data_IF_721430651964
#
_entry.id   IF_721430651964
#
_cell.length_a   1.000
_cell.length_b   1.000
_cell.length_c   1.000
_cell.angle_alpha   90.00
_cell.angle_beta   90.00
_cell.angle_gamma   90.00
#
_symmetry.space_group_name_H-M   'P 1'
#
loop_
_entity.id
_entity.type
_entity.pdbx_description
1 polymer ?
#
# COMPACT_ATOMS: atom_id res chain seq x y z
N UNK A 1 5.89 20.75 -6.64
CA UNK A 1 6.34 19.84 -5.51
C UNK A 1 5.30 18.90 -5.11
N UNK A 2 5.66 17.47 -5.26
CA UNK A 2 5.51 16.15 -5.25
C UNK A 2 4.81 15.86 -4.23
N UNK A 3 3.81 15.16 -4.01
CA UNK A 3 3.06 14.89 -3.01
C UNK A 3 3.20 13.10 -2.76
N UNK A 4 3.38 12.31 -1.67
CA UNK A 4 3.32 10.99 -1.27
C UNK A 4 2.76 10.35 -0.61
N UNK A 5 1.69 9.91 -0.89
CA UNK A 5 0.71 9.19 0.14
C UNK A 5 1.31 7.60 0.34
N UNK A 6 1.74 7.79 1.66
CA UNK A 6 2.00 6.58 2.13
C UNK A 6 0.70 5.74 2.78
N UNK A 7 0.43 4.51 2.40
CA UNK A 7 -0.68 3.25 3.39
C UNK A 7 0.11 2.77 4.22
N UNK A 8 -0.38 2.27 4.75
CA UNK A 8 0.30 1.05 6.38
C UNK A 8 -0.50 1.01 6.96
N UNK A 9 -0.35 -0.91 6.98
CA UNK A 9 -1.67 -1.37 7.68
C UNK A 9 -1.37 -2.14 9.05
N UNK A 10 -0.22 -2.49 9.55
CA UNK A 10 -0.10 -2.79 11.10
C UNK A 10 -0.36 -1.46 11.82
N UNK A 11 -0.75 -1.87 13.12
CA UNK A 11 -1.58 -1.21 13.94
C UNK A 11 -0.45 -0.48 15.11
N UNK A 12 0.49 -1.43 15.10
CA UNK A 12 1.65 -1.29 15.60
C UNK A 12 2.58 -0.12 14.97
N UNK A 13 3.41 0.61 15.53
CA UNK A 13 4.28 1.85 15.21
C UNK A 13 5.63 1.25 15.23
N UNK A 14 5.67 0.32 15.66
CA UNK A 14 7.27 -0.58 16.25
C UNK A 14 7.53 -1.43 15.11
N UNK A 15 6.29 -1.64 14.37
CA UNK A 15 6.57 -3.31 13.35
C UNK A 15 6.89 -2.67 12.43
N UNK A 16 7.96 -4.22 12.17
CA UNK A 16 9.24 -3.77 11.00
C UNK A 16 8.66 -2.79 9.81
N UNK A 17 7.35 -3.23 8.95
CA UNK A 17 6.96 -2.20 7.89
C UNK A 17 6.41 -1.18 8.32
N UNK A 18 6.48 -0.49 9.77
CA UNK A 18 5.81 0.74 9.62
C UNK A 18 6.81 1.43 9.62
N UNK A 19 8.30 0.74 10.42
CA UNK A 19 8.94 1.83 10.64
C UNK A 19 9.81 1.85 9.00
N UNK A 20 10.17 0.81 8.16
CA UNK A 20 10.50 0.96 6.57
C UNK A 20 9.68 1.68 5.88
N UNK A 21 8.11 1.82 6.59
CA UNK A 21 7.62 3.26 5.99
C UNK A 21 7.72 4.89 6.15
N UNK A 22 7.67 4.53 7.62
CA UNK A 22 9.06 6.10 8.42
C UNK A 22 10.54 6.19 7.72
N UNK A 23 10.85 5.33 6.95
CA UNK A 23 12.29 5.00 6.03
C UNK A 23 12.09 5.54 4.99
N UNK A 24 11.05 5.14 4.50
CA UNK A 24 10.40 6.34 3.00
C UNK A 24 9.94 7.35 2.86
N UNK A 25 9.23 7.46 3.81
CA UNK A 25 8.94 9.15 4.18
C UNK A 25 10.31 10.22 4.43
N UNK A 26 11.08 9.76 5.54
CA UNK A 26 12.33 9.97 5.70
C UNK A 26 13.04 10.65 4.16
N UNK A 27 13.30 10.12 2.96
CA UNK A 27 13.96 9.90 1.94
C UNK A 27 13.18 10.82 1.12
N UNK A 28 11.61 10.94 1.07
CA UNK A 28 10.70 11.75 0.53
C UNK A 28 10.90 13.14 0.90
N UNK A 29 11.14 13.48 2.34
CA UNK A 29 11.27 14.78 2.58
C UNK A 29 12.90 15.47 2.63
N UNK A 30 13.63 14.58 2.20
CA UNK A 30 14.98 15.21 1.78
C UNK A 30 14.81 15.69 0.30
N UNK A 31 13.82 15.73 0.08
CA UNK A 31 13.69 16.09 -2.06
C UNK A 31 12.57 17.34 -2.44
N UNK A 32 12.30 17.81 -1.04
CA UNK A 32 11.10 18.71 -0.66
C UNK A 32 10.25 18.56 -1.25
N UNK A 33 9.65 17.36 -0.98
CA UNK A 33 7.97 16.75 -1.47
C UNK A 33 8.00 16.63 0.24
N UNK A 34 6.16 16.59 -0.38
CA UNK A 34 5.37 16.41 1.01
C UNK A 34 5.00 14.58 0.77
N UNK A 35 5.21 14.38 2.38
CA UNK A 35 4.51 12.92 2.75
C UNK A 35 3.35 13.13 3.61
N UNK A 36 2.62 12.29 3.33
CA UNK A 36 1.62 11.70 4.21
C UNK A 36 1.08 10.46 4.26
N UNK A 37 0.97 9.95 5.60
CA UNK A 37 1.33 8.51 5.80
C UNK A 37 -0.47 8.43 6.76
N UNK A 38 -1.09 7.14 6.18
CA UNK A 38 -2.67 7.05 6.64
C UNK A 38 -2.44 5.53 7.04
N UNK A 39 -2.62 5.20 8.24
CA UNK A 39 -2.81 3.69 8.91
C UNK A 39 -4.46 3.03 8.77
N UNK A 40 -4.16 2.06 7.92
CA UNK A 40 -5.64 1.70 7.38
C UNK A 40 -6.17 0.67 8.50
N UNK A 41 -5.24 0.46 9.35
CA UNK A 41 -5.94 -0.16 10.75
C UNK A 41 -6.50 0.61 11.27
N UNK A 42 -6.42 1.78 11.49
CA UNK A 42 -7.03 3.37 12.52
C UNK A 42 -8.19 3.92 11.71
N UNK A 43 -8.63 3.37 10.46
CA UNK A 43 -9.85 3.83 9.56
C UNK A 43 -11.05 3.33 10.64
N UNK A 44 -12.13 4.29 9.87
CA UNK A 44 -13.54 3.70 10.63
C UNK A 44 -14.38 3.34 9.21
N UNK A 45 -14.79 2.34 8.60
CA UNK A 45 -15.44 2.19 7.62
C UNK A 45 -16.23 0.68 8.00
N UNK A 46 -17.19 0.58 7.14
CA UNK A 46 -17.97 -1.32 7.63
C UNK A 46 -17.45 -2.36 6.70
N UNK A 47 -17.40 -3.19 7.74
CA UNK A 47 -16.55 -4.53 7.07
C UNK A 47 -17.02 -5.15 6.10
N UNK A 48 -18.17 -4.39 5.00
CA UNK A 48 -18.99 -5.14 4.03
C UNK A 48 -18.06 -5.10 2.46
N UNK A 49 -18.57 -5.71 2.13
CA UNK A 49 -17.57 -5.88 0.52
C UNK A 49 -18.75 -5.94 -0.51
N UNK A 50 -19.95 -5.22 -0.28
CA UNK A 50 -21.13 -5.41 -1.12
C UNK A 50 -20.65 -4.12 -1.96
N UNK A 51 -20.48 -3.92 -2.98
CA UNK A 51 -20.22 -2.52 -3.54
C UNK A 51 -21.05 -2.90 -4.54
N UNK A 52 -22.75 -3.20 -4.38
CA UNK A 52 -23.86 -2.74 -5.07
C UNK A 52 -24.07 -1.50 -4.78
N UNK A 53 -24.06 -0.41 -5.72
CA UNK A 53 -24.63 1.07 -5.70
C UNK A 53 -23.37 2.15 -4.55
N UNK A 54 -22.30 1.85 -4.80
CA UNK A 54 -21.57 2.63 -4.30
C UNK A 54 -21.30 3.97 -5.27
N UNK A 55 -21.06 5.00 -4.44
CA UNK A 55 -21.20 6.06 -4.88
C UNK A 55 -20.52 7.02 -4.13
N UNK A 56 -19.97 8.10 -4.47
CA UNK A 56 -19.14 9.11 -3.86
C UNK A 56 -20.07 10.05 -2.38
N UNK A 57 -21.18 9.75 -2.72
CA UNK A 57 -22.35 10.34 -1.43
C UNK A 57 -22.45 9.25 -0.32
N UNK A 58 -22.42 8.16 -0.78
CA UNK A 58 -22.33 6.68 0.29
C UNK A 58 -20.94 6.23 0.79
N UNK A 59 -19.82 7.27 0.36
CA UNK A 59 -18.63 6.63 0.89
C UNK A 59 -17.88 7.14 2.14
N UNK A 60 -17.80 6.07 3.28
CA UNK A 60 -17.45 6.50 4.40
C UNK A 60 -16.28 7.50 4.60
N UNK A 61 -16.39 8.42 5.67
CA UNK A 61 -15.75 9.89 6.04
C UNK A 61 -14.11 9.38 5.78
N UNK A 62 -13.90 8.03 6.00
CA UNK A 62 -12.36 7.72 6.53
C UNK A 62 -11.87 7.33 4.84
N UNK A 63 -13.30 6.83 4.38
CA UNK A 63 -12.35 6.48 3.16
C UNK A 63 -12.35 7.32 2.00
N UNK A 64 -13.67 8.35 2.01
CA UNK A 64 -13.29 9.45 1.40
C UNK A 64 -12.14 10.69 1.34
N UNK A 65 -11.76 10.65 3.04
CA UNK A 65 -10.65 11.10 3.30
C UNK A 65 -9.40 10.62 2.37
N UNK A 66 -9.38 8.95 2.68
CA UNK A 66 -8.10 8.51 1.85
C UNK A 66 -8.22 8.63 0.32
N UNK A 67 -9.59 8.73 -0.44
CA UNK A 67 -9.86 8.82 -1.65
C UNK A 67 -9.25 10.48 -2.09
N UNK A 68 -9.38 11.15 -1.21
CA UNK A 68 -8.83 12.57 -1.89
C UNK A 68 -7.24 12.86 -1.74
N UNK A 69 -6.76 12.19 -0.57
CA UNK A 69 -5.46 12.07 -0.51
C UNK A 69 -4.76 11.37 -1.63
N UNK A 70 -5.48 10.36 -2.00
CA UNK A 70 -4.91 9.87 -3.35
C UNK A 70 -4.64 10.87 -4.65
N UNK A 71 -6.00 11.08 -4.75
CA UNK A 71 -6.36 12.55 -5.55
C UNK A 71 -5.36 13.26 -5.69
N UNK A 72 -5.07 13.66 -4.47
CA UNK A 72 -3.88 15.09 -4.00
C UNK A 72 -2.58 14.50 -4.03
N UNK A 73 -2.34 13.03 -4.25
CA UNK A 73 -0.75 12.46 -4.32
C UNK A 73 -0.43 12.11 -5.85
N UNK A 74 0.64 12.88 -6.11
CA UNK A 74 1.75 12.04 -7.39
C UNK A 74 1.99 10.32 -7.50
N UNK A 75 2.35 10.17 -5.98
CA UNK A 75 2.83 8.51 -5.84
C UNK A 75 2.00 8.29 -4.70
N UNK A 76 1.38 6.86 -4.51
CA UNK A 76 1.07 6.28 -3.34
C UNK A 76 1.81 4.91 -3.37
N UNK A 77 2.07 4.54 -2.25
CA UNK A 77 3.06 3.58 -1.78
C UNK A 77 2.15 2.91 -0.71
N UNK A 78 2.04 1.41 -0.92
CA UNK A 78 1.41 0.81 -0.40
C UNK A 78 2.59 -0.40 0.91
N UNK A 79 2.33 -0.14 2.09
CA UNK A 79 3.28 -1.07 2.80
C UNK A 79 2.40 -2.40 3.61
N UNK A 80 2.30 -3.34 3.28
CA UNK A 80 1.43 -4.62 3.16
C UNK A 80 2.56 -5.57 3.83
N UNK A 81 1.76 -6.39 4.58
CA UNK A 81 2.29 -7.38 5.45
C UNK A 81 1.99 -8.51 4.67
N UNK A 82 2.49 -9.80 4.76
CA UNK A 82 2.15 -10.96 4.20
C UNK A 82 2.57 -12.18 5.20
N UNK A 83 1.27 -12.89 5.53
CA UNK A 83 1.84 -13.48 6.61
C UNK A 83 0.94 -15.16 6.28
N UNK A 84 1.58 -16.23 6.64
CA UNK A 84 1.09 -17.69 6.08
C UNK A 84 -0.04 -17.45 7.27
N UNK A 85 -1.09 -18.11 6.87
CA UNK A 85 -1.87 -18.44 8.24
C UNK A 85 -3.08 -17.37 8.20
N UNK A 86 -2.87 -16.20 7.81
CA UNK A 86 -2.90 -14.64 8.41
C UNK A 86 -3.71 -13.85 7.40
N UNK A 87 -4.98 -13.71 7.12
CA UNK A 87 -5.87 -12.80 6.15
C UNK A 87 -5.86 -11.76 6.67
N UNK A 88 -5.15 -10.33 6.44
CA UNK A 88 -5.85 -8.97 6.38
C UNK A 88 -7.20 -8.67 5.83
N UNK A 89 -8.37 -8.90 6.99
CA UNK A 89 -9.63 -8.35 6.70
C UNK A 89 -9.88 -7.04 6.37
N UNK A 90 -9.28 -6.30 7.15
CA UNK A 90 -9.01 -4.81 7.06
C UNK A 90 -8.90 -4.15 6.02
N UNK A 91 -7.20 -4.43 5.51
CA UNK A 91 -6.44 -4.25 4.25
C UNK A 91 -7.90 -4.75 2.94
N UNK A 92 -7.86 -6.00 3.01
CA UNK A 92 -8.89 -6.68 2.25
C UNK A 92 -9.85 -5.44 1.98
N UNK A 93 -10.88 -5.44 3.12
CA UNK A 93 -12.07 -5.01 2.54
C UNK A 93 -11.82 -3.21 2.27
N UNK A 94 -10.82 -2.56 2.61
CA UNK A 94 -10.06 -1.33 2.27
C UNK A 94 -10.15 -1.41 0.98
N UNK A 95 -9.25 -2.62 0.16
CA UNK A 95 -9.28 -2.67 -1.29
C UNK A 95 -10.59 -2.69 -1.92
N UNK A 96 -11.46 -3.64 -1.56
CA UNK A 96 -12.11 -4.27 -2.63
C UNK A 96 -13.33 -2.72 -2.24
N UNK A 97 -13.49 -1.89 -1.04
CA UNK A 97 -14.31 -0.71 -1.31
C UNK A 97 -14.09 0.34 -1.91
N UNK A 98 -12.51 0.57 -2.00
CA UNK A 98 -12.10 1.63 -2.78
C UNK A 98 -11.52 1.98 -3.58
N UNK A 99 -10.93 0.28 -3.87
CA UNK A 99 -10.48 0.03 -5.06
C UNK A 99 -11.21 -1.14 -6.01
N UNK A 100 -12.44 -1.11 -5.91
CA UNK A 100 -13.47 -1.76 -6.47
C UNK A 100 -13.70 -1.94 -7.92
N UNK A 101 -13.79 -3.23 -8.00
CA UNK A 101 -14.15 -3.63 -9.84
C UNK A 101 -15.13 -4.52 -9.79
N UNK A 102 -15.88 -3.99 -11.60
CA UNK A 102 -17.02 -4.21 -11.20
C UNK A 102 -16.98 -5.21 -12.60
N UNK A 103 -17.70 -6.16 -12.99
CA UNK A 103 -16.93 -6.49 -14.27
C UNK A 103 -15.57 -6.54 -15.41
N UNK A 104 -15.01 -6.53 -14.31
CA UNK A 104 -13.34 -6.16 -14.93
C UNK A 104 -13.06 -5.13 -15.25
N UNK A 105 -13.70 -3.89 -14.84
CA UNK A 105 -13.10 -2.31 -15.15
C UNK A 105 -13.70 -1.96 -13.43
N UNK A 106 -12.69 -0.60 -12.94
CA UNK A 106 -12.77 -0.01 -11.80
C UNK A 106 -14.29 0.60 -12.25
N UNK A 107 -14.89 0.60 -10.60
CA UNK A 107 -16.02 1.08 -10.67
C UNK A 107 -16.30 3.08 -10.67
N UNK A 108 -16.48 3.13 -12.21
CA UNK A 108 -16.61 4.89 -12.52
C UNK A 108 -17.02 5.82 -11.45
N UNK A 109 -17.95 5.50 -10.99
CA UNK A 109 -18.69 6.63 -9.32
C UNK A 109 -17.43 6.40 -8.38
N UNK A 110 -16.67 5.55 -7.63
CA UNK A 110 -15.33 6.17 -7.23
C UNK A 110 -14.12 6.81 -8.06
N UNK A 111 -13.90 6.05 -9.48
CA UNK A 111 -12.65 6.33 -10.29
C UNK A 111 -12.31 6.48 -11.65
N UNK A 112 -12.28 7.70 -12.11
CA UNK A 112 -11.92 7.69 -13.51
C UNK A 112 -10.50 7.53 -14.16
N UNK A 113 -9.94 7.13 -15.40
CA UNK A 113 -8.73 6.56 -15.66
C UNK A 113 -7.88 7.79 -14.97
N UNK A 114 -8.15 8.69 -16.04
CA UNK A 114 -7.50 10.46 -15.98
C UNK A 114 -6.92 10.38 -14.40
N UNK A 115 -7.87 9.71 -13.28
CA UNK A 115 -7.63 10.11 -11.88
C UNK A 115 -6.14 9.83 -11.31
N UNK A 116 -5.49 8.92 -12.40
CA UNK A 116 -4.70 7.92 -12.26
C UNK A 116 -3.50 8.09 -13.73
N UNK A 117 -3.58 8.89 -14.62
CA UNK A 117 -2.77 8.77 -15.44
C UNK A 117 -1.14 9.19 -15.04
N UNK A 118 -1.36 10.40 -14.89
CA UNK A 118 0.65 11.04 -14.31
C UNK A 118 0.80 9.97 -13.15
N UNK A 119 -0.11 9.57 -12.32
CA UNK A 119 0.03 8.87 -10.78
C UNK A 119 1.12 7.55 -11.12
N UNK A 120 2.09 7.35 -9.74
CA UNK A 120 2.64 6.02 -9.57
C UNK A 120 2.40 5.30 -8.56
N UNK A 121 2.15 3.66 -8.41
CA UNK A 121 2.29 3.17 -6.85
C UNK A 121 3.19 2.14 -6.92
N UNK A 122 3.55 1.65 -5.81
CA UNK A 122 4.76 1.25 -5.48
C UNK A 122 4.36 0.24 -4.39
N UNK A 123 4.42 -1.33 -4.08
CA UNK A 123 3.33 -1.98 -3.29
C UNK A 123 5.15 -2.71 -2.82
N UNK A 124 5.09 -2.34 -0.85
CA UNK A 124 6.22 -2.93 -0.56
C UNK A 124 5.72 -3.89 0.61
N UNK A 125 6.32 -4.87 -0.22
CA UNK A 125 5.36 -6.31 0.59
C UNK A 125 6.56 -6.54 1.71
N UNK A 126 6.00 -6.99 3.01
CA UNK A 126 6.81 -7.52 4.16
C UNK A 126 5.96 -8.87 4.40
N UNK A 127 7.30 -9.57 4.83
CA UNK A 127 6.93 -11.33 4.47
C UNK A 127 7.07 -11.78 5.47
N UNK A 128 6.27 -12.62 6.37
CA UNK A 128 6.85 -13.39 7.40
C UNK A 128 7.98 -14.56 6.99
N UNK A 129 8.52 -15.34 8.19
CA UNK A 129 9.60 -16.59 7.17
C UNK A 129 9.49 -17.46 6.32
N UNK A 130 7.95 -17.78 6.50
CA UNK A 130 7.10 -18.86 5.77
C UNK A 130 6.83 -18.39 4.61
N UNK A 131 6.40 -17.14 4.52
CA UNK A 131 5.86 -16.70 3.15
C UNK A 131 7.13 -16.62 1.97
N UNK A 132 8.39 -15.59 3.10
CA UNK A 132 9.69 -15.28 2.48
C UNK A 132 10.14 -16.59 2.37
N UNK A 133 10.03 -17.74 2.64
CA UNK A 133 10.43 -19.08 2.08
C UNK A 133 10.05 -19.64 0.57
N UNK A 134 8.74 -19.46 1.01
CA UNK A 134 7.78 -19.67 -0.20
C UNK A 134 7.88 -18.89 -1.49
N UNK A 135 8.10 -17.54 -1.42
CA UNK A 135 8.79 -16.65 -2.52
C UNK A 135 9.55 -17.04 -2.98
N UNK A 136 10.69 -17.24 -2.25
CA UNK A 136 12.32 -17.91 -2.55
C UNK A 136 12.28 -18.88 -3.52
N UNK A 137 11.04 -19.71 -3.18
CA UNK A 137 11.58 -21.21 -3.89
C UNK A 137 10.71 -21.38 -4.97
N UNK A 138 9.11 -20.57 -4.80
CA UNK A 138 8.13 -20.31 -6.07
C UNK A 138 8.76 -19.56 -6.77
N UNK A 139 9.78 -18.80 -7.47
CA UNK A 139 10.23 -18.13 -8.46
C UNK A 139 9.72 -16.80 -7.86
N UNK A 140 10.11 -15.95 -7.02
CA UNK A 140 9.10 -14.73 -6.68
C UNK A 140 7.64 -14.45 -7.12
N UNK A 141 7.27 -15.27 -6.53
CA UNK A 141 5.34 -15.36 -6.16
C UNK A 141 4.64 -15.43 -5.00
N UNK A 142 4.27 -14.32 -4.80
CA UNK A 142 3.37 -14.61 -3.67
C UNK A 142 2.27 -15.01 -3.57
N UNK A 143 2.31 -16.30 -3.24
CA UNK A 143 1.20 -16.87 -3.33
C UNK A 143 -0.41 -16.03 -2.20
N UNK A 144 -0.15 -15.96 -1.13
CA UNK A 144 -1.16 -14.93 -0.06
C UNK A 144 -0.82 -13.82 -0.21
N UNK A 145 -0.82 -12.96 -1.49
CA UNK A 145 -0.60 -11.33 -1.60
C UNK A 145 -2.04 -10.73 -1.28
N UNK A 146 -2.22 -9.64 -0.36
CA UNK A 146 -3.90 -9.16 -0.09
C UNK A 146 -4.01 -8.36 -0.99
N UNK A 147 -2.85 -7.76 -1.63
CA UNK A 147 -3.16 -7.06 -3.30
C UNK A 147 -3.03 -7.47 -4.20
N UNK A 148 -3.01 -8.68 -4.55
CA UNK A 148 -3.18 -9.36 -6.01
C UNK A 148 -4.44 -9.42 -6.62
N UNK A 149 -5.35 -9.33 -6.46
CA UNK A 149 -6.55 -9.01 -6.86
C UNK A 149 -6.72 -7.52 -7.56
N UNK A 150 -6.24 -6.87 -6.98
CA UNK A 150 -6.14 -5.59 -7.35
C UNK A 150 -4.78 -4.95 -8.43
N UNK A 151 -5.53 -5.40 -9.46
CA UNK A 151 -4.63 -4.83 -10.81
C UNK A 151 -4.93 -3.41 -10.69
N UNK A 152 -3.63 -2.35 -10.10
CA UNK A 152 -3.64 -0.91 -9.82
C UNK A 152 -3.38 -0.19 -11.70
N UNK A 153 -3.07 -1.02 -12.18
CA UNK A 153 -3.04 -0.65 -13.87
C UNK A 153 -4.05 -0.26 -14.24
N UNK A 154 -5.56 -1.29 -13.90
CA UNK A 154 -6.58 -1.09 -14.47
C UNK A 154 -6.82 0.18 -13.82
N UNK A 155 -6.96 0.68 -12.61
CA UNK A 155 -7.08 2.18 -12.33
C UNK A 155 -6.58 2.97 -13.26
N UNK A 156 -5.75 3.03 -13.88
CA UNK A 156 -5.15 4.31 -14.87
C UNK A 156 -3.99 4.43 -14.62
N UNK A 157 -2.96 3.22 -13.16
CA UNK A 157 -1.81 4.08 -13.08
C UNK A 157 -0.60 3.67 -13.85
N UNK A 158 0.18 4.81 -13.75
CA UNK A 158 1.20 5.09 -15.20
C UNK A 158 1.92 3.69 -15.12
N UNK A 159 2.79 3.79 -13.87
CA UNK A 159 3.64 2.78 -13.49
C UNK A 159 3.27 2.36 -11.93
N UNK A 160 3.26 0.88 -11.43
CA UNK A 160 3.09 0.36 -10.69
C UNK A 160 4.41 -0.75 -10.58
N UNK A 161 5.18 -0.23 -9.20
CA UNK A 161 6.34 -1.19 -9.19
C UNK A 161 5.97 -2.65 -7.79
N UNK A 162 6.83 -3.33 -7.72
CA UNK A 162 6.91 -4.05 -6.48
C UNK A 162 8.20 -4.22 -5.77
N UNK A 163 8.02 -4.73 -4.38
CA UNK A 163 9.23 -5.03 -3.50
C UNK A 163 9.05 -5.49 -2.79
N UNK A 164 9.64 -7.12 -2.63
CA UNK A 164 9.13 -7.71 -1.60
C UNK A 164 10.65 -8.30 -0.91
N UNK A 165 10.38 -8.11 0.47
CA UNK A 165 11.16 -8.56 1.65
C UNK A 165 10.69 -9.63 2.59
N UNK A 166 11.68 -10.60 3.62
CA UNK A 166 11.32 -11.43 4.41
C UNK A 166 11.08 -10.01 5.68
N UNK A 167 10.55 -10.34 6.85
CA UNK A 167 10.89 -9.10 7.96
C UNK A 167 11.95 -9.68 9.01
N UNK A 168 11.72 -8.69 9.60
CA UNK A 168 12.85 -8.67 10.92
C UNK A 168 11.83 -8.75 12.17
N UNK A 169 12.39 -9.85 13.43
CA UNK A 169 12.03 -9.67 14.34
C UNK A 169 11.86 -8.25 14.96
N UNK A 170 10.76 -7.96 15.67
CA UNK A 170 10.47 -6.55 16.31
C UNK A 170 11.31 -6.17 17.59
N UNK A 171 12.08 -4.93 17.78
CA UNK A 171 13.55 -4.79 18.40
C UNK A 171 14.69 -5.51 18.03
N UNK A 172 15.18 -6.01 16.86
CA UNK A 172 16.36 -6.52 15.90
C UNK A 172 16.84 -5.62 15.07
N UNK A 173 17.87 -5.20 15.19
CA UNK A 173 18.34 -3.92 14.55
C UNK A 173 19.53 -4.57 13.54
N UNK A 174 19.55 -5.76 13.20
CA UNK A 174 21.09 -6.57 12.01
C UNK A 174 21.19 -5.70 11.07
N UNK A 175 22.37 -6.17 10.33
CA UNK A 175 22.52 -5.63 8.98
C UNK A 175 21.70 -5.33 8.04
N UNK A 176 20.84 -6.42 8.24
CA UNK A 176 19.69 -7.08 6.98
C UNK A 176 18.44 -5.62 7.35
N UNK A 177 17.91 -5.43 8.91
CA UNK A 177 17.47 -4.39 9.58
C UNK A 177 17.95 -3.02 8.44
N UNK A 178 18.95 -3.14 8.78
CA UNK A 178 19.81 -1.59 8.13
C UNK A 178 20.20 -1.54 6.53
N UNK A 179 19.95 -2.77 5.87
CA UNK A 179 20.06 -2.74 4.58
C UNK A 179 18.61 -2.48 3.69
N UNK A 180 17.70 -2.88 4.70
CA UNK A 180 16.10 -2.78 4.09
C UNK A 180 15.95 -0.86 4.35
N UNK A 181 16.09 -0.46 5.51
CA UNK A 181 16.15 0.57 6.08
C UNK A 181 16.69 1.51 4.79
N UNK A 182 18.33 1.44 4.86
CA UNK A 182 18.55 2.20 4.09
C UNK A 182 18.17 2.64 2.53
N UNK A 183 17.48 1.20 2.06
CA UNK A 183 17.02 1.27 1.03
C UNK A 183 15.68 1.96 0.56
N UNK A 184 14.94 1.45 2.03
CA UNK A 184 13.23 2.66 1.98
C UNK A 184 13.81 3.91 1.83
N UNK A 185 15.06 4.66 2.67
CA UNK A 185 15.74 6.07 1.92
C UNK A 185 15.94 6.38 0.70
N UNK A 186 16.35 5.67 0.43
CA UNK A 186 17.14 5.88 -0.91
C UNK A 186 15.72 5.50 -2.72
N UNK A 187 14.73 4.66 -1.72
CA UNK A 187 13.77 4.76 -2.91
C UNK A 187 12.85 5.74 -2.47
N UNK A 188 12.75 6.71 -1.19
CA UNK A 188 11.90 7.58 -1.32
C UNK A 188 12.68 9.09 -1.75
N UNK A 189 13.81 8.97 -1.84
CA UNK A 189 14.38 9.98 -2.86
C UNK A 189 14.34 9.81 -4.16
N UNK A 190 14.60 8.73 -4.62
CA UNK A 190 14.52 8.26 -6.14
C UNK A 190 12.65 8.49 -6.46
N UNK A 191 12.52 9.50 -6.36
CA UNK A 191 10.68 9.82 -7.35
C UNK A 191 10.65 9.90 -8.78
N UNK A 192 10.85 8.67 -9.43
CA UNK A 192 9.97 8.05 -10.16
C UNK A 192 10.27 6.63 -10.20
#
# INVERSE_FOLDING_TARGET
MKKVLLLTVNPDETAFSTLLAGAYQKGVEKEFCVAQQVNISRLQFTNTIDNSGITLRNLEPDLMKVRNLILDSDHVVFFVEVNTGKFDFKLYTFLNRLFAIEAGSPIKALWQPSDFATKTARIISVLDNESWKDYQQNGRQITNHPVKKQNFQLFGFAAVRTTALGTVKKGVYNDYYWKWYNKMVLLGEKQY
#
